data_IF_166742540776
#
_entry.id   IF_166742540776
#
_cell.length_a   1.000
_cell.length_b   1.000
_cell.length_c   1.000
_cell.angle_alpha   90.00
_cell.angle_beta   90.00
_cell.angle_gamma   90.00
#
_symmetry.space_group_name_H-M   'P 1'
#
loop_
_entity.id
_entity.type
_entity.pdbx_description
1 polymer ?
#
# COMPACT_ATOMS: atom_id res chain seq x y z
N UNK A 1 18.48 12.10 -19.61
CA UNK A 1 18.47 12.72 -18.06
C UNK A 1 18.79 14.81 -18.42
N UNK A 2 17.63 15.40 -18.26
CA UNK A 2 17.44 16.74 -18.91
C UNK A 2 17.70 16.91 -17.63
N UNK A 3 18.74 18.54 -16.90
CA UNK A 3 19.37 17.99 -15.60
C UNK A 3 17.99 19.21 -15.28
N UNK A 4 17.64 18.14 -13.63
CA UNK A 4 16.77 19.06 -13.23
C UNK A 4 16.42 20.51 -12.60
N UNK A 5 18.20 21.18 -12.38
CA UNK A 5 18.71 22.37 -12.30
C UNK A 5 18.06 23.66 -13.65
N UNK A 6 17.91 22.77 -15.08
CA UNK A 6 17.52 23.37 -16.04
C UNK A 6 15.31 24.01 -15.50
N UNK A 7 15.28 22.39 -14.90
CA UNK A 7 14.06 22.32 -14.83
C UNK A 7 13.19 23.72 -14.16
N UNK A 8 13.57 23.67 -12.83
CA UNK A 8 13.45 24.92 -12.08
C UNK A 8 13.77 26.11 -12.42
N UNK A 9 14.34 26.31 -13.57
CA UNK A 9 14.79 27.52 -14.43
C UNK A 9 13.85 28.21 -15.27
N UNK A 10 12.64 27.29 -15.42
CA UNK A 10 11.75 27.74 -17.12
C UNK A 10 10.62 28.22 -16.50
N UNK A 11 10.33 28.91 -15.37
CA UNK A 11 9.07 29.88 -14.67
C UNK A 11 9.44 29.87 -13.55
N UNK A 12 8.32 30.87 -13.18
CA UNK A 12 8.08 31.62 -11.85
C UNK A 12 6.76 30.79 -11.25
N UNK A 13 6.98 29.23 -11.59
CA UNK A 13 5.49 28.53 -11.19
C UNK A 13 5.92 28.20 -9.56
N UNK A 14 4.88 28.34 -8.40
CA UNK A 14 5.12 27.75 -7.45
C UNK A 14 5.66 26.33 -7.23
N UNK A 15 6.28 26.36 -5.78
CA UNK A 15 6.98 25.15 -6.02
C UNK A 15 6.20 23.70 -5.83
N UNK A 16 6.35 22.86 -6.00
CA UNK A 16 5.64 21.45 -5.92
C UNK A 16 5.83 21.18 -4.08
N UNK A 17 4.27 20.79 -4.03
CA UNK A 17 4.38 20.44 -2.51
C UNK A 17 3.67 19.06 -2.44
N UNK A 18 4.30 18.17 -1.55
CA UNK A 18 3.82 16.95 -1.38
C UNK A 18 3.19 16.78 -0.07
N UNK A 19 1.60 16.25 -0.23
CA UNK A 19 0.85 15.98 0.98
C UNK A 19 1.10 14.63 1.06
N UNK A 20 2.03 13.96 2.47
CA UNK A 20 1.85 12.81 2.91
C UNK A 20 0.45 12.47 3.48
N UNK A 21 -0.43 12.01 3.17
CA UNK A 21 -0.76 11.29 4.26
C UNK A 21 -1.07 10.00 5.36
N UNK A 22 -0.75 9.76 6.37
CA UNK A 22 -0.91 8.79 7.13
C UNK A 22 -2.24 8.40 8.36
N UNK A 23 -1.92 7.12 9.01
CA UNK A 23 -2.84 6.97 9.74
C UNK A 23 -2.15 5.91 11.23
N UNK A 24 -1.34 6.31 12.21
CA UNK A 24 -0.31 5.98 13.00
C UNK A 24 -1.49 5.45 14.08
N UNK A 25 -2.75 6.03 14.42
CA UNK A 25 -3.04 5.78 15.68
C UNK A 25 -4.51 6.57 15.67
N UNK A 26 -5.62 5.71 16.38
CA UNK A 26 -7.10 6.38 16.93
C UNK A 26 -6.79 7.17 17.68
N UNK A 27 -6.10 7.04 18.63
CA UNK A 27 -5.93 8.36 20.25
C UNK A 27 -4.93 9.35 19.27
N UNK A 28 -4.86 10.61 19.59
CA UNK A 28 -4.39 11.46 18.99
C UNK A 28 -3.16 11.54 19.91
N UNK A 29 -2.94 10.91 21.38
CA UNK A 29 -2.09 11.37 22.10
C UNK A 29 -0.91 9.88 21.83
N UNK A 30 -1.23 9.17 20.95
CA UNK A 30 -0.14 8.27 20.22
C UNK A 30 0.09 8.49 18.99
N UNK A 31 -0.57 9.83 18.24
CA UNK A 31 -0.21 9.57 17.33
C UNK A 31 1.65 10.19 16.84
N UNK A 32 1.90 9.96 15.87
CA UNK A 32 3.54 10.06 16.14
C UNK A 32 4.97 9.17 17.11
N UNK A 33 3.98 8.26 17.97
CA UNK A 33 4.82 7.64 19.03
C UNK A 33 4.91 6.41 18.57
N UNK A 34 4.67 5.98 17.27
CA UNK A 34 4.41 4.76 16.27
C UNK A 34 6.42 4.34 15.43
N UNK A 35 6.85 3.61 15.58
CA UNK A 35 8.10 3.51 14.53
C UNK A 35 7.39 3.95 12.77
N UNK A 36 7.82 4.72 12.25
CA UNK A 36 7.28 4.94 10.92
C UNK A 36 8.61 4.61 10.21
N UNK A 37 9.07 3.84 9.40
CA UNK A 37 10.66 3.54 8.58
C UNK A 37 10.17 4.14 7.45
N UNK A 38 8.92 4.34 6.96
CA UNK A 38 8.82 4.78 5.32
C UNK A 38 8.84 6.36 5.75
N UNK A 39 8.30 6.63 6.52
CA UNK A 39 8.18 8.56 6.91
C UNK A 39 9.43 9.03 6.88
N UNK A 40 10.80 8.46 7.53
CA UNK A 40 11.93 8.59 7.07
C UNK A 40 12.78 9.09 5.46
N UNK A 41 12.34 7.71 4.91
CA UNK A 41 12.59 7.15 3.61
C UNK A 41 12.37 8.40 2.37
N UNK A 42 10.73 8.69 2.56
CA UNK A 42 9.45 9.68 2.15
C UNK A 42 10.55 11.15 2.52
N UNK A 43 10.49 11.05 3.79
CA UNK A 43 11.38 13.25 3.90
C UNK A 43 12.54 12.82 3.18
N UNK A 44 13.26 12.57 3.64
CA UNK A 44 14.97 12.55 3.19
C UNK A 44 14.53 12.39 1.67
N UNK A 45 14.11 11.66 0.54
CA UNK A 45 13.88 11.83 -0.61
C UNK A 45 13.20 13.14 -0.98
N UNK A 46 11.97 13.42 -0.36
CA UNK A 46 11.80 15.02 -0.51
C UNK A 46 12.38 15.70 -0.42
N UNK A 47 13.23 15.97 0.81
CA UNK A 47 14.40 16.75 1.07
C UNK A 47 15.28 17.28 -0.13
N UNK A 48 15.95 15.89 -0.97
CA UNK A 48 17.26 15.75 -1.00
C UNK A 48 16.97 15.94 -2.59
N UNK A 49 15.67 16.43 -3.43
CA UNK A 49 14.91 16.69 -4.64
C UNK A 49 14.43 18.30 -4.56
N UNK A 50 14.61 18.78 -3.40
CA UNK A 50 14.01 20.25 -2.95
C UNK A 50 12.06 20.61 -3.40
N UNK A 51 11.40 19.13 -2.88
CA UNK A 51 10.46 19.02 -2.57
C UNK A 51 9.56 19.34 -1.52
N UNK A 52 8.66 20.75 -1.47
CA UNK A 52 8.08 20.94 0.05
C UNK A 52 7.11 19.67 0.58
N UNK A 53 7.57 19.48 1.87
CA UNK A 53 6.32 17.93 2.23
C UNK A 53 5.39 18.17 3.46
N UNK A 54 4.22 18.06 3.74
CA UNK A 54 3.77 18.58 4.46
C UNK A 54 3.00 16.81 4.84
N UNK A 55 2.88 16.88 6.50
CA UNK A 55 2.48 15.21 6.57
C UNK A 55 0.87 15.42 7.55
N UNK A 56 -0.13 14.70 7.32
CA UNK A 56 -1.66 14.63 7.90
C UNK A 56 -1.96 13.49 7.93
N UNK A 57 -2.05 13.69 9.30
CA UNK A 57 -3.01 12.31 10.08
C UNK A 57 -4.19 12.22 8.96
N UNK A 58 -5.05 11.46 8.95
CA UNK A 58 -6.17 11.25 8.87
C UNK A 58 -7.26 11.14 9.92
N UNK A 59 -6.86 10.85 10.73
CA UNK A 59 -7.45 11.11 12.43
C UNK A 59 -7.58 12.97 12.58
N UNK A 60 -8.23 13.61 12.59
CA UNK A 60 -8.62 15.20 12.77
C UNK A 60 -8.28 15.83 11.61
N UNK A 61 -7.65 15.19 10.43
CA UNK A 61 -8.08 16.15 9.15
C UNK A 61 -9.02 16.21 8.42
N UNK A 62 -9.33 17.54 8.12
CA UNK A 62 -10.99 17.49 7.47
C UNK A 62 -10.91 18.88 6.13
N UNK A 63 -11.29 19.05 5.31
CA UNK A 63 -10.98 20.05 4.09
C UNK A 63 -12.24 21.50 4.55
N UNK A 64 -11.45 22.57 4.58
CA UNK A 64 -11.81 23.78 4.35
C UNK A 64 -11.85 24.85 3.43
N UNK A 65 -12.72 25.59 3.08
CA UNK A 65 -12.56 26.58 1.98
C UNK A 65 -12.69 28.02 2.51
N UNK A 66 -11.35 28.56 2.34
CA UNK A 66 -12.10 30.18 2.47
C UNK A 66 -11.10 31.03 1.28
N UNK A 67 -12.01 32.29 1.33
CA UNK A 67 -11.25 33.05 0.27
C UNK A 67 -11.08 32.62 -1.34
N UNK A 68 -11.99 31.21 -1.36
CA UNK A 68 -11.87 30.79 -2.83
C UNK A 68 -10.33 29.79 -2.71
N UNK A 69 -9.94 29.79 -1.73
CA UNK A 69 -8.45 28.81 -1.45
C UNK A 69 -9.16 27.64 -0.79
N UNK A 70 -8.72 26.70 -0.90
CA UNK A 70 -8.91 25.11 -0.63
C UNK A 70 -7.58 24.80 0.33
N UNK A 71 -7.95 23.97 2.08
CA UNK A 71 -7.25 23.90 2.92
C UNK A 71 -7.30 22.45 3.24
N UNK A 72 -6.58 21.77 3.94
CA UNK A 72 -6.52 20.32 4.41
C UNK A 72 -5.97 21.06 5.56
N UNK A 73 -7.13 20.93 6.72
CA UNK A 73 -6.36 20.80 8.39
C UNK A 73 -6.13 20.13 8.60
N UNK A 74 -4.71 19.92 9.54
CA UNK A 74 -4.12 18.94 10.21
C UNK A 74 -3.29 19.12 11.57
N UNK A 75 -3.31 18.15 12.49
CA UNK A 75 -1.72 18.76 13.38
C UNK A 75 -1.06 18.76 13.26
N UNK A 76 -0.33 20.03 14.03
CA UNK A 76 1.40 19.97 13.77
C UNK A 76 2.22 19.48 14.40
N UNK A 77 3.06 19.03 14.02
CA UNK A 77 4.32 17.76 14.30
C UNK A 77 5.52 18.84 14.34
N UNK A 78 6.18 17.63 15.62
CA UNK A 78 7.27 18.40 15.67
C UNK A 78 8.60 17.71 14.24
N UNK A 79 9.66 17.98 14.69
CA UNK A 79 10.71 17.57 13.75
C UNK A 79 10.76 16.00 14.00
N UNK A 80 10.33 14.92 15.41
CA UNK A 80 10.24 13.51 14.98
C UNK A 80 8.80 13.11 14.31
N UNK A 81 8.02 14.06 14.11
CA UNK A 81 6.99 13.11 13.76
C UNK A 81 5.89 12.86 15.17
N UNK A 82 6.16 13.90 15.90
CA UNK A 82 5.04 13.87 16.71
C UNK A 82 4.12 14.81 16.78
N UNK A 83 3.08 14.56 17.19
CA UNK A 83 1.55 15.92 17.19
C UNK A 83 1.97 16.75 18.48
N UNK A 84 2.14 17.68 18.13
CA UNK A 84 2.53 18.97 19.20
C UNK A 84 0.97 19.14 19.67
N UNK A 85 0.90 19.10 20.77
CA UNK A 85 -0.39 19.25 21.33
C UNK A 85 -0.40 20.82 22.32
N UNK A 86 -1.60 21.34 22.83
CA UNK A 86 -1.44 22.53 23.35
C UNK A 86 -1.43 22.23 24.52
N UNK A 87 -0.93 22.90 25.56
CA UNK A 87 -0.89 22.65 27.16
C UNK A 87 -2.51 22.52 27.22
N UNK A 88 -2.50 21.61 28.39
CA UNK A 88 -3.54 21.37 29.18
C UNK A 88 -4.96 22.43 29.15
N UNK A 89 -4.44 23.73 29.22
CA UNK A 89 -5.17 25.23 29.57
C UNK A 89 -5.01 26.03 28.79
N UNK A 90 -4.42 25.83 27.77
CA UNK A 90 -4.64 26.50 26.57
C UNK A 90 -5.53 26.21 25.09
N UNK A 91 -6.40 27.64 25.40
CA UNK A 91 -7.50 27.08 23.67
C UNK A 91 -6.81 27.42 22.27
N UNK A 92 -5.70 26.59 22.43
CA UNK A 92 -4.66 26.81 21.71
C UNK A 92 -5.19 26.04 20.45
N UNK A 93 -5.51 26.35 19.03
CA UNK A 93 -6.02 25.47 17.94
C UNK A 93 -4.28 24.42 17.63
N UNK A 94 -4.31 23.43 18.02
CA UNK A 94 -3.24 22.17 17.40
C UNK A 94 -3.21 21.94 15.97
N UNK A 95 -4.50 22.52 15.34
CA UNK A 95 -4.40 22.21 14.26
C UNK A 95 -3.82 23.09 13.27
N UNK A 96 -3.18 23.59 11.89
CA UNK A 96 -3.24 24.22 11.40
C UNK A 96 -3.75 23.94 9.58
N UNK A 97 -3.95 25.16 9.06
CA UNK A 97 -4.69 24.86 7.53
C UNK A 97 -3.38 24.94 6.60
N UNK A 98 -3.15 23.92 5.85
CA UNK A 98 -2.36 23.90 5.03
C UNK A 98 -3.01 23.89 3.45
N UNK A 99 -2.44 25.10 2.99
CA UNK A 99 -3.25 25.74 1.73
C UNK A 99 -2.73 24.74 0.55
N UNK A 100 -3.58 24.49 -0.40
CA UNK A 100 -3.98 23.32 -1.52
C UNK A 100 -4.36 23.84 -3.21
N UNK A 101 -3.44 23.42 -4.00
CA UNK A 101 -3.69 23.94 -5.03
C UNK A 101 -3.34 22.80 -6.05
N UNK A 102 -4.48 22.63 -7.03
CA UNK A 102 -4.34 21.38 -8.11
C UNK A 102 -3.42 21.95 -8.78
N UNK A 103 -2.67 22.89 -9.06
CA UNK A 103 -1.28 23.04 -10.07
C UNK A 103 -0.15 22.44 -9.68
N UNK A 104 0.18 22.47 -8.44
CA UNK A 104 1.07 21.97 -7.87
C UNK A 104 1.22 20.56 -6.49
N UNK A 105 0.55 20.80 -6.17
CA UNK A 105 0.06 19.89 -4.56
C UNK A 105 -0.14 18.48 -5.18
N UNK A 106 0.54 17.68 -5.00
CA UNK A 106 0.63 16.03 -4.99
C UNK A 106 0.18 15.63 -3.44
N UNK A 107 -1.20 14.44 -3.94
CA UNK A 107 -1.57 14.35 -2.78
C UNK A 107 -0.95 12.38 -2.96
N UNK A 108 -0.55 12.13 -1.93
CA UNK A 108 -0.20 11.01 -1.12
C UNK A 108 -0.33 9.76 0.00
N UNK A 109 -1.66 9.54 -0.38
CA UNK A 109 -2.13 8.80 0.26
C UNK A 109 -1.33 7.27 1.11
N UNK A 110 -0.70 6.89 2.34
CA UNK A 110 -0.01 6.24 2.98
C UNK A 110 -1.35 5.69 4.10
N UNK A 111 -1.56 4.61 4.17
CA UNK A 111 -1.80 3.95 5.84
C UNK A 111 -3.55 3.88 5.65
N UNK A 112 -4.07 4.23 4.15
CA UNK A 112 -5.54 3.75 4.23
C UNK A 112 -6.01 2.66 4.69
N UNK A 113 -5.45 1.20 4.47
CA UNK A 113 -5.68 -0.27 4.64
C UNK A 113 -5.56 0.03 5.90
N UNK A 114 -4.93 0.77 7.14
CA UNK A 114 -4.64 -0.34 8.60
C UNK A 114 -5.81 0.19 9.40
N UNK A 115 -6.58 0.56 8.97
CA UNK A 115 -7.77 1.08 9.89
C UNK A 115 -9.06 -0.12 9.65
N UNK A 116 -9.71 0.17 10.61
CA UNK A 116 -11.03 -0.76 10.85
C UNK A 116 -11.95 -0.14 9.98
N UNK A 117 -12.98 -1.02 9.41
CA UNK A 117 -13.83 -0.87 8.66
C UNK A 117 -14.55 0.82 8.47
N UNK A 118 -14.86 1.31 9.35
CA UNK A 118 -15.67 2.60 10.05
C UNK A 118 -15.01 3.66 9.70
N UNK A 119 -13.53 3.74 9.88
CA UNK A 119 -12.83 4.94 9.58
C UNK A 119 -12.30 5.50 8.38
N UNK A 120 -11.82 4.03 7.69
CA UNK A 120 -11.58 4.03 6.35
C UNK A 120 -12.31 5.24 5.56
N UNK A 121 -13.61 4.81 5.34
CA UNK A 121 -15.05 5.12 4.54
C UNK A 121 -14.75 6.78 4.27
N UNK A 122 -14.65 7.95 5.92
CA UNK A 122 -14.49 9.16 5.68
C UNK A 122 -13.59 9.74 5.15
N UNK A 123 -12.02 9.19 5.34
CA UNK A 123 -10.73 9.16 4.69
C UNK A 123 -10.92 9.10 2.60
N UNK A 124 -11.43 7.72 2.70
CA UNK A 124 -11.37 7.70 1.38
C UNK A 124 -12.39 8.63 0.28
N UNK A 125 -13.34 9.24 1.20
CA UNK A 125 -14.26 10.80 0.87
C UNK A 125 -13.19 11.29 0.61
N UNK A 126 -12.90 12.20 1.39
CA UNK A 126 -11.82 13.06 1.78
C UNK A 126 -10.79 13.00 0.09
N UNK A 127 -10.21 11.97 0.07
CA UNK A 127 -9.49 11.90 -0.93
C UNK A 127 -10.48 11.84 -2.54
N UNK A 128 -11.63 11.53 -2.69
CA UNK A 128 -12.48 11.18 -3.47
C UNK A 128 -13.07 12.90 -4.01
N UNK A 129 -13.03 13.30 -2.67
CA UNK A 129 -13.47 14.84 -2.80
C UNK A 129 -12.13 15.50 -3.54
N UNK A 130 -11.09 15.39 -2.77
CA UNK A 130 -10.05 16.25 -3.70
C UNK A 130 -9.61 15.84 -5.30
N UNK A 131 -9.98 14.24 -5.40
CA UNK A 131 -9.90 14.16 -6.72
C UNK A 131 -10.73 14.41 -7.79
N UNK A 132 -12.31 14.71 -7.42
CA UNK A 132 -12.86 15.01 -7.65
C UNK A 132 -12.89 16.88 -8.42
N UNK A 133 -12.21 17.50 -7.48
CA UNK A 133 -11.80 18.68 -7.85
C UNK A 133 -10.40 18.78 -8.39
N UNK A 134 -9.98 18.05 -9.34
CA UNK A 134 -8.47 17.38 -10.15
C UNK A 134 -7.39 17.85 -9.28
N UNK A 135 -6.96 17.42 -8.09
CA UNK A 135 -5.81 17.12 -7.66
C UNK A 135 -5.79 15.70 -8.28
N UNK A 136 -3.98 15.95 -8.22
CA UNK A 136 -3.44 14.79 -8.17
C UNK A 136 -3.13 13.80 -7.34
N UNK A 137 -3.50 12.69 -7.52
CA UNK A 137 -3.14 11.92 -5.70
C UNK A 137 -2.77 10.68 -6.42
N UNK A 138 -1.80 9.78 -5.80
CA UNK A 138 -1.05 8.49 -5.75
C UNK A 138 -0.82 7.69 -4.71
N UNK A 139 -1.54 6.41 -4.49
CA UNK A 139 -2.34 6.04 -5.77
C UNK A 139 -3.83 6.76 -5.55
N UNK A 140 -4.63 6.76 -6.96
CA UNK A 140 -6.03 7.18 -6.71
C UNK A 140 -6.75 6.46 -6.15
N UNK A 141 -7.86 6.94 -5.59
CA UNK A 141 -9.02 6.26 -4.94
C UNK A 141 -9.17 4.87 -5.35
N UNK A 142 -9.53 5.13 -6.83
CA UNK A 142 -10.29 3.72 -7.46
C UNK A 142 -8.84 2.68 -7.16
N UNK A 143 -7.46 3.13 -7.63
CA UNK A 143 -6.54 1.80 -7.67
C UNK A 143 -6.54 1.38 -5.87
N UNK A 144 -6.46 1.96 -4.91
CA UNK A 144 -6.24 1.76 -4.04
C UNK A 144 -7.72 1.17 -3.27
N UNK A 145 -8.96 1.27 -3.78
CA UNK A 145 -9.96 -0.04 -3.08
C UNK A 145 -9.57 -1.33 -4.29
N UNK A 146 -9.14 -1.37 -5.39
CA UNK A 146 -8.96 -2.17 -6.18
C UNK A 146 -8.35 -3.09 -5.60
N UNK A 147 -6.89 -2.17 -5.05
CA UNK A 147 -5.55 -3.19 -4.26
C UNK A 147 -6.21 -4.05 -3.10
N UNK A 148 -7.48 -3.10 -2.24
CA UNK A 148 -7.74 -3.09 -0.62
C UNK A 148 -8.33 -4.31 -0.65
N UNK A 149 -9.34 -5.23 -1.69
CA UNK A 149 -9.53 -6.33 -1.55
C UNK A 149 -9.00 -7.50 -2.46
N UNK A 150 -8.17 -8.27 -1.60
CA UNK A 150 -7.38 -9.54 -2.11
C UNK A 150 -8.67 -10.81 -3.11
N UNK A 151 -9.51 -10.95 -3.08
CA UNK A 151 -10.60 -11.57 -3.53
C UNK A 151 -10.67 -10.66 -4.87
N UNK A 152 -10.76 -9.61 -4.54
CA UNK A 152 -11.22 -8.71 -6.10
C UNK A 152 -9.94 -8.70 -7.03
N UNK A 153 -8.86 -8.77 -6.71
CA UNK A 153 -7.50 -8.91 -7.14
C UNK A 153 -7.40 -10.22 -7.51
N UNK A 154 -7.58 -11.65 -7.13
CA UNK A 154 -7.46 -12.29 -7.78
C UNK A 154 -8.45 -13.16 -8.52
N UNK A 155 -9.64 -12.92 -8.50
CA UNK A 155 -10.52 -12.78 -9.58
C UNK A 155 -10.31 -12.12 -10.63
N UNK A 156 -10.17 -10.50 -10.91
CA UNK A 156 -9.31 -9.84 -11.63
C UNK A 156 -8.29 -10.51 -12.36
N UNK A 157 -7.38 -10.97 -11.69
CA UNK A 157 -6.16 -11.21 -12.50
C UNK A 157 -6.27 -12.50 -13.49
N UNK A 158 -6.81 -13.77 -12.30
CA UNK A 158 -7.35 -14.87 -13.10
C UNK A 158 -8.31 -14.76 -14.36
N UNK A 159 -9.07 -13.74 -14.47
CA UNK A 159 -10.24 -13.47 -15.67
C UNK A 159 -9.34 -13.09 -16.80
N UNK A 160 -8.35 -12.33 -16.13
CA UNK A 160 -7.41 -11.71 -17.72
C UNK A 160 -5.84 -12.35 -17.60
N UNK A 161 -6.25 -13.69 -17.40
CA UNK A 161 -5.31 -14.46 -17.35
C UNK A 161 -3.59 -15.12 -17.26
N UNK A 162 -3.92 -14.12 -15.82
CA UNK A 162 -2.77 -14.18 -14.98
C UNK A 162 -2.73 -15.59 -14.19
N UNK A 163 -1.60 -16.05 -13.61
CA UNK A 163 -1.31 -17.48 -12.88
C UNK A 163 -2.06 -16.59 -11.27
N UNK A 164 -2.75 -16.95 -10.42
CA UNK A 164 -3.13 -16.73 -8.63
C UNK A 164 -2.93 -18.10 -8.30
N UNK A 165 -3.01 -18.20 -6.57
CA UNK A 165 -3.15 -19.10 -6.26
C UNK A 165 -5.02 -19.47 -6.17
N UNK A 166 -5.07 -20.75 -6.28
CA UNK A 166 -6.97 -20.96 -6.15
C UNK A 166 -7.43 -20.20 -5.16
N UNK A 167 -8.56 -19.70 -5.26
CA UNK A 167 -9.13 -18.58 -4.01
C UNK A 167 -10.47 -18.69 -3.70
N UNK A 168 -11.18 -18.66 -2.43
CA UNK A 168 -12.46 -18.99 -2.38
C UNK A 168 -12.54 -18.31 -1.17
N UNK A 169 -14.04 -17.34 -1.73
CA UNK A 169 -14.33 -16.37 -0.19
C UNK A 169 -15.48 -17.72 1.08
N UNK A 170 -14.83 -17.47 2.29
CA UNK A 170 -16.02 -17.71 3.32
C UNK A 170 -16.77 -16.68 4.03
N UNK A 171 -18.23 -16.64 3.81
CA UNK A 171 -19.13 -15.59 4.42
C UNK A 171 -19.71 -15.61 5.84
N UNK A 172 -19.52 -17.30 5.84
CA UNK A 172 -20.05 -17.83 7.17
C UNK A 172 -19.10 -18.91 7.90
N UNK A 173 -18.71 -19.10 9.27
CA UNK A 173 -17.98 -20.04 10.07
C UNK A 173 -18.19 -21.14 9.22
N UNK A 174 -19.60 -21.92 9.19
CA UNK A 174 -20.03 -22.98 8.30
C UNK A 174 -19.67 -23.07 6.93
N UNK A 175 -19.18 -22.47 6.22
CA UNK A 175 -19.32 -22.59 5.00
C UNK A 175 -17.58 -23.44 4.46
N UNK A 176 -17.26 -23.62 5.87
CA UNK A 176 -15.55 -24.20 5.53
C UNK A 176 -15.19 -25.33 4.43
N UNK A 177 -16.59 -26.44 4.91
CA UNK A 177 -16.42 -27.27 3.82
C UNK A 177 -16.97 -27.22 2.33
N UNK A 178 -17.99 -26.40 2.13
CA UNK A 178 -18.22 -26.09 1.30
C UNK A 178 -16.94 -25.77 0.51
N UNK A 179 -16.52 -24.70 0.68
CA UNK A 179 -15.28 -23.57 0.19
C UNK A 179 -14.20 -24.60 0.09
N UNK A 180 -13.92 -25.90 0.93
CA UNK A 180 -12.67 -26.66 0.43
C UNK A 180 -12.60 -27.59 -0.69
N UNK A 181 -14.27 -27.81 -0.58
CA UNK A 181 -14.93 -29.13 -2.03
C UNK A 181 -14.82 -28.09 -3.23
N UNK A 182 -15.28 -26.81 -3.64
CA UNK A 182 -14.83 -25.99 -4.74
C UNK A 182 -13.49 -25.40 -4.98
N UNK A 183 -12.91 -25.01 -3.98
CA UNK A 183 -11.31 -24.91 -4.20
C UNK A 183 -10.54 -26.23 -4.51
N UNK A 184 -10.65 -27.58 -4.54
CA UNK A 184 -10.56 -28.46 -5.11
C UNK A 184 -9.08 -28.73 -4.79
N UNK A 185 -8.53 -28.80 -4.04
CA UNK A 185 -6.87 -28.06 -3.55
C UNK A 185 -6.68 -29.19 -2.17
N UNK A 186 -5.66 -29.90 -2.09
CA UNK A 186 -5.15 -30.37 -0.80
C UNK A 186 -4.35 -29.81 0.44
N UNK A 187 -4.55 -29.87 1.94
CA UNK A 187 -3.49 -29.53 2.87
C UNK A 187 -2.02 -29.91 2.89
N UNK A 188 -1.48 -28.41 3.19
CA UNK A 188 -2.15 -27.47 3.96
C UNK A 188 -3.12 -26.21 3.30
N UNK A 189 -3.87 -25.49 3.86
CA UNK A 189 -4.57 -24.30 2.99
C UNK A 189 -3.96 -22.98 3.54
N UNK A 190 -4.23 -21.96 2.84
CA UNK A 190 -4.24 -20.51 3.91
C UNK A 190 -5.28 -19.68 3.76
N UNK A 191 -5.43 -19.65 5.10
CA UNK A 191 -7.09 -18.38 5.64
C UNK A 191 -6.20 -17.19 5.77
N UNK A 192 -7.13 -16.36 4.96
CA UNK A 192 -6.07 -14.49 5.40
C UNK A 192 -7.79 -13.71 5.11
N UNK A 193 -7.50 -12.57 5.61
CA UNK A 193 -8.85 -11.98 5.74
C UNK A 193 -8.43 -11.52 3.90
N UNK A 194 -9.76 -11.06 3.38
CA UNK A 194 -10.10 -10.14 2.27
C UNK A 194 -9.41 -8.90 1.96
N UNK A 195 -9.86 -8.16 3.45
CA UNK A 195 -9.26 -6.76 3.24
C UNK A 195 -8.60 -6.60 4.42
N UNK A 196 -7.84 -5.18 4.57
CA UNK A 196 -7.55 -4.47 5.93
C UNK A 196 -6.32 -5.43 6.72
N UNK A 197 -5.50 -6.13 6.30
CA UNK A 197 -4.24 -6.87 6.73
C UNK A 197 -3.12 -6.54 5.87
N UNK A 198 -2.30 -5.76 6.41
CA UNK A 198 -0.99 -5.65 6.34
C UNK A 198 -0.31 -6.01 6.75
N UNK A 199 0.90 -6.01 6.36
CA UNK A 199 2.26 -6.64 7.03
C UNK A 199 2.28 -8.42 7.27
N UNK A 200 1.53 -9.31 6.69
CA UNK A 200 1.29 -10.76 6.93
C UNK A 200 0.73 -11.18 8.34
N UNK A 201 0.06 -9.89 9.27
CA UNK A 201 -0.75 -10.20 10.08
C UNK A 201 -2.32 -10.42 9.92
N UNK A 202 -2.71 -12.09 10.42
CA UNK A 202 -4.17 -12.19 9.92
C UNK A 202 -3.92 -13.57 8.93
N UNK A 203 -2.33 -14.00 8.68
CA UNK A 203 -2.51 -14.81 7.54
C UNK A 203 -2.44 -16.07 8.09
N UNK A 204 -3.50 -17.41 8.49
CA UNK A 204 -2.65 -18.44 9.25
C UNK A 204 -2.63 -19.62 8.29
N UNK A 205 -1.96 -20.72 8.12
CA UNK A 205 -1.65 -22.01 7.44
C UNK A 205 -2.42 -22.77 8.26
N UNK A 206 -3.22 -23.52 7.93
CA UNK A 206 -4.43 -24.37 7.78
C UNK A 206 -4.17 -26.01 7.41
N UNK A 207 -3.44 -27.40 8.58
CA UNK A 207 -2.93 -28.13 8.20
C UNK A 207 -4.57 -29.55 7.98
N UNK A 208 -5.78 -29.29 8.12
CA UNK A 208 -6.69 -29.75 8.19
C UNK A 208 -7.98 -28.92 7.84
N UNK A 209 -9.23 -29.71 7.88
CA UNK A 209 -10.54 -29.09 8.04
C UNK A 209 -10.72 -28.46 9.47
N UNK A 210 -10.56 -29.69 10.44
CA UNK A 210 -10.58 -29.44 11.63
C UNK A 210 -9.94 -28.30 12.06
N UNK A 211 -9.07 -27.53 11.73
CA UNK A 211 -8.23 -26.65 12.20
C UNK A 211 -8.35 -25.31 11.46
N UNK A 212 -9.46 -25.30 10.30
CA UNK A 212 -9.80 -24.12 9.47
C UNK A 212 -11.08 -23.97 9.85
N UNK A 213 -11.72 -25.59 10.18
CA UNK A 213 -13.19 -24.30 10.22
C UNK A 213 -13.17 -23.88 11.88
N UNK A 214 -12.05 -24.78 12.99
CA UNK A 214 -12.08 -24.25 14.38
C UNK A 214 -11.79 -22.69 14.24
N UNK A 215 -10.51 -22.00 13.43
CA UNK A 215 -9.98 -20.90 12.98
C UNK A 215 -10.94 -19.91 12.37
N UNK A 216 -11.82 -20.25 11.71
CA UNK A 216 -13.00 -19.46 11.11
C UNK A 216 -14.04 -19.32 11.97
N UNK A 217 -14.28 -20.03 13.17
CA UNK A 217 -15.73 -19.86 13.89
C UNK A 217 -14.21 -18.88 15.08
N UNK A 218 -13.22 -18.86 15.47
CA UNK A 218 -12.75 -17.86 16.40
C UNK A 218 -13.02 -16.90 15.61
N UNK A 219 -12.12 -16.78 14.73
CA UNK A 219 -12.16 -15.18 14.11
C UNK A 219 -13.53 -14.37 13.96
N UNK A 220 -14.16 -15.23 13.32
CA UNK A 220 -15.90 -15.03 13.42
C UNK A 220 -16.65 -14.31 14.43
N UNK A 221 -16.09 -15.01 15.81
CA UNK A 221 -16.74 -14.79 17.03
C UNK A 221 -16.23 -13.07 17.79
N UNK A 222 -14.99 -13.01 17.31
CA UNK A 222 -14.48 -11.54 17.89
C UNK A 222 -14.88 -10.30 16.58
N UNK A 223 -14.65 -11.29 15.03
CA UNK A 223 -15.16 -9.95 14.01
C UNK A 223 -16.39 -10.12 12.74
N UNK A 224 -17.70 -10.61 13.39
CA UNK A 224 -18.47 -11.16 12.32
C UNK A 224 -18.51 -10.36 11.39
N UNK A 225 -18.03 -9.45 10.66
CA UNK A 225 -17.61 -8.74 9.67
C UNK A 225 -16.89 -8.48 8.87
N UNK A 226 -15.74 -9.52 9.23
CA UNK A 226 -14.60 -9.87 8.21
C UNK A 226 -14.73 -10.39 7.21
N UNK A 227 -14.20 -10.27 6.28
CA UNK A 227 -14.35 -11.06 4.81
C UNK A 227 -12.78 -12.14 5.12
N UNK A 228 -13.15 -13.54 5.18
CA UNK A 228 -12.70 -13.98 5.03
C UNK A 228 -12.26 -15.10 3.10
N UNK A 229 -10.84 -15.20 2.92
CA UNK A 229 -10.59 -16.37 2.09
C UNK A 229 -9.75 -17.16 2.42
N UNK A 230 -9.77 -18.35 1.69
CA UNK A 230 -9.43 -19.72 1.70
C UNK A 230 -8.43 -19.83 0.86
N UNK A 231 -7.07 -20.34 0.52
CA UNK A 231 -6.66 -20.00 -0.98
C UNK A 231 -5.54 -21.25 -0.46
N UNK A 232 -5.47 -21.90 -1.98
CA UNK A 232 -3.84 -22.90 -2.09
C UNK A 232 -3.02 -22.71 -1.17
N UNK A 233 -2.20 -23.58 -0.69
CA UNK A 233 -0.63 -23.32 -0.40
C UNK A 233 0.15 -23.64 -1.46
N UNK A 234 1.00 -22.73 -1.85
CA UNK A 234 2.26 -22.91 -2.67
C UNK A 234 3.44 -22.77 -1.86
N UNK A 235 4.02 -23.90 -2.14
CA UNK A 235 5.06 -23.93 -1.36
C UNK A 235 6.32 -23.80 -2.13
N UNK A 236 7.09 -22.78 -1.65
CA UNK A 236 8.24 -21.98 -2.04
C UNK A 236 8.73 -21.43 -0.69
N UNK A 237 10.56 -21.15 -1.16
CA UNK A 237 11.69 -20.89 -0.47
C UNK A 237 11.68 -19.38 -0.56
N UNK A 238 10.82 -19.01 -1.09
CA UNK A 238 11.39 -17.34 -1.54
C UNK A 238 9.83 -16.43 -2.48
N UNK A 239 9.00 -14.91 -1.78
CA UNK A 239 8.31 -14.11 -2.38
C UNK A 239 9.17 -13.42 -3.17
N UNK A 240 8.48 -12.87 -4.32
CA UNK A 240 8.82 -11.70 -5.24
C UNK A 240 8.25 -10.74 -4.97
N UNK A 241 9.03 -9.50 -4.46
CA UNK A 241 8.22 -8.36 -4.63
C UNK A 241 8.85 -7.27 -5.82
N UNK A 242 7.71 -6.84 -6.90
CA UNK A 242 8.42 -5.67 -7.54
C UNK A 242 7.64 -4.45 -7.57
N UNK A 243 8.61 -3.47 -7.67
CA UNK A 243 8.35 -2.43 -8.15
C UNK A 243 7.61 -1.56 -9.55
N UNK A 244 6.42 -1.36 -9.90
CA UNK A 244 5.75 -1.08 -11.19
C UNK A 244 5.79 0.31 -11.05
N UNK A 245 6.13 1.34 -11.89
CA UNK A 245 5.94 3.18 -11.69
C UNK A 245 5.77 3.03 -13.29
N UNK A 246 4.49 3.94 -13.71
CA UNK A 246 3.81 3.83 -14.83
C UNK A 246 4.00 2.64 -15.31
N UNK A 247 4.04 1.22 -15.68
CA UNK A 247 4.22 0.30 -16.00
C UNK A 247 5.27 -0.03 -16.66
N UNK A 248 6.40 0.57 -15.83
CA UNK A 248 7.88 -0.09 -16.11
C UNK A 248 8.31 -0.23 -14.55
N UNK A 249 9.31 -1.50 -15.05
CA UNK A 249 9.69 -2.05 -13.46
C UNK A 249 11.24 -1.07 -13.07
N UNK A 250 10.70 -0.48 -11.84
CA UNK A 250 12.17 0.16 -11.57
C UNK A 250 12.98 -0.59 -10.45
N UNK A 251 12.37 -1.60 -10.00
CA UNK A 251 12.71 -2.40 -9.01
C UNK A 251 12.02 -3.65 -8.67
N UNK A 252 13.08 -4.74 -8.31
CA UNK A 252 12.94 -6.11 -7.93
C UNK A 252 13.86 -7.04 -6.78
N UNK A 253 13.19 -7.62 -5.94
CA UNK A 253 13.55 -8.14 -4.62
C UNK A 253 12.92 -9.29 -4.48
N UNK A 254 13.60 -10.35 -3.70
CA UNK A 254 13.04 -11.68 -3.35
C UNK A 254 12.85 -11.37 -1.66
N UNK A 255 12.09 -12.14 -1.03
CA UNK A 255 12.35 -12.33 -0.05
C UNK A 255 12.01 -13.50 0.72
N UNK A 256 13.50 -13.90 1.71
CA UNK A 256 13.51 -15.18 1.95
C UNK A 256 12.09 -15.78 3.16
N UNK A 257 11.82 -17.02 2.74
CA UNK A 257 10.82 -17.84 4.21
C UNK A 257 11.76 -17.93 5.12
N UNK A 258 11.54 -17.36 6.14
CA UNK A 258 11.52 -17.47 7.50
C UNK A 258 11.64 -18.75 8.04
N UNK A 259 13.14 -19.46 8.28
CA UNK A 259 13.12 -21.03 9.23
C UNK A 259 12.10 -20.78 10.34
N UNK A 260 11.06 -22.23 9.97
CA UNK A 260 10.07 -22.33 10.69
C UNK A 260 8.98 -21.44 10.84
N UNK A 261 8.67 -20.47 9.50
CA UNK A 261 7.84 -20.17 8.82
C UNK A 261 7.29 -20.39 7.83
N UNK A 262 5.85 -19.85 7.64
CA UNK A 262 5.61 -20.34 5.69
C UNK A 262 5.53 -18.88 5.30
N UNK A 263 5.74 -17.58 6.20
CA UNK A 263 6.15 -16.35 5.44
C UNK A 263 7.39 -15.93 5.27
N UNK A 264 7.17 -14.65 4.36
CA UNK A 264 8.40 -13.96 3.93
C UNK A 264 8.22 -12.44 3.77
N UNK A 265 7.51 -12.18 4.78
CA UNK A 265 7.33 -10.46 4.97
C UNK A 265 8.42 -10.02 5.54
N UNK A 266 9.13 -8.49 4.59
CA UNK A 266 10.31 -8.09 5.43
C UNK A 266 10.13 -7.88 6.89
N UNK A 267 8.55 -7.02 7.15
CA UNK A 267 8.26 -6.44 8.49
C UNK A 267 8.36 -7.64 9.84
N UNK A 268 8.51 -8.90 8.89
CA UNK A 268 9.13 -10.17 10.32
C UNK A 268 10.23 -10.31 10.03
N UNK A 269 11.05 -9.90 9.37
CA UNK A 269 12.58 -10.09 9.48
C UNK A 269 12.99 -10.62 8.54
N UNK A 270 12.23 -10.83 7.49
CA UNK A 270 12.75 -11.90 6.89
C UNK A 270 14.27 -11.14 5.50
N UNK A 271 14.72 -12.20 5.16
CA UNK A 271 15.88 -11.56 4.61
C UNK A 271 15.74 -11.02 3.16
N UNK A 272 16.29 -9.92 2.47
CA UNK A 272 15.70 -9.41 1.21
C UNK A 272 17.24 -9.64 0.49
N UNK A 273 17.01 -9.93 -0.82
CA UNK A 273 17.83 -9.75 -1.67
C UNK A 273 17.00 -9.43 -2.89
N UNK A 274 18.48 -8.59 -4.09
CA UNK A 274 18.21 -8.22 -5.75
C UNK A 274 17.70 -9.51 -6.00
N UNK A 275 16.75 -9.89 -6.83
CA UNK A 275 16.73 -11.05 -8.17
C UNK A 275 16.41 -10.39 -9.58
N UNK A 276 17.05 -10.84 -10.02
CA UNK A 276 16.77 -10.99 -12.01
C UNK A 276 15.23 -11.50 -11.97
N UNK A 277 14.24 -10.46 -12.45
CA UNK A 277 12.86 -10.98 -13.38
C UNK A 277 13.09 -12.05 -14.76
N UNK A 278 12.62 -12.74 -15.05
CA UNK A 278 12.38 -13.39 -16.33
C UNK A 278 11.87 -12.60 -17.24
N UNK A 279 11.71 -12.78 -18.22
CA UNK A 279 10.40 -11.98 -18.89
C UNK A 279 8.66 -11.75 -18.75
N UNK A 280 8.52 -13.54 -18.37
CA UNK A 280 7.53 -13.88 -18.06
C UNK A 280 7.38 -13.13 -17.17
N UNK A 281 7.70 -13.17 -15.64
CA UNK A 281 7.61 -12.79 -14.24
C UNK A 281 7.52 -10.77 -14.66
N UNK A 282 8.49 -9.98 -15.58
CA UNK A 282 7.97 -8.86 -16.02
C UNK A 282 7.00 -8.41 -16.55
N UNK A 283 6.41 -9.21 -17.56
CA UNK A 283 5.21 -9.23 -18.35
C UNK A 283 3.79 -9.05 -17.33
N UNK A 284 4.04 -10.21 -16.54
CA UNK A 284 3.19 -10.60 -15.32
C UNK A 284 2.85 -9.24 -14.63
N UNK A 285 3.99 -8.93 -13.72
CA UNK A 285 3.68 -7.73 -13.51
C UNK A 285 3.74 -6.64 -13.44
N UNK A 286 4.10 -6.18 -14.26
CA UNK A 286 3.40 -5.04 -15.39
C UNK A 286 1.81 -5.30 -15.86
N UNK A 287 1.40 -5.99 -16.42
CA UNK A 287 -0.45 -6.53 -16.53
C UNK A 287 -0.82 -6.49 -15.30
N UNK A 288 -0.32 -7.32 -13.89
CA UNK A 288 -1.31 -6.98 -13.38
C UNK A 288 -0.97 -5.50 -12.21
N UNK A 289 -0.25 -4.61 -12.46
CA UNK A 289 -0.29 -3.01 -12.31
C UNK A 289 -0.91 -2.37 -13.15
N UNK A 290 -1.33 -2.51 -14.54
CA UNK A 290 -1.85 -2.34 -15.36
C UNK A 290 -3.90 -2.67 -14.61
N UNK A 291 -3.78 -3.70 -14.39
CA UNK A 291 -5.09 -3.96 -14.64
C UNK A 291 -5.62 -3.44 -13.23
N UNK A 292 -4.94 -3.36 -12.36
CA UNK A 292 -5.78 -2.24 -11.09
C UNK A 292 -5.64 -0.60 -10.87
N UNK A 293 -5.16 -0.07 -12.05
CA UNK A 293 -4.82 0.87 -13.07
C UNK A 293 -3.79 1.90 -12.08
N UNK A 294 -3.22 0.94 -11.33
CA UNK A 294 -1.85 1.76 -10.48
C UNK A 294 -1.24 2.68 -11.55
N UNK A 295 -0.48 3.90 -10.98
CA UNK A 295 0.65 4.49 -11.35
C UNK A 295 2.05 3.84 -10.51
N UNK A 296 1.83 3.80 -9.46
CA UNK A 296 3.01 2.96 -8.39
C UNK A 296 2.30 1.96 -7.35
N UNK A 297 2.79 0.65 -7.93
CA UNK A 297 2.58 -0.45 -7.48
C UNK A 297 3.32 -1.25 -7.23
N UNK A 298 3.55 -1.93 -5.95
CA UNK A 298 4.06 -3.46 -5.38
C UNK A 298 3.16 -4.40 -5.98
N UNK A 299 3.80 -5.11 -6.93
CA UNK A 299 3.25 -6.90 -7.16
C UNK A 299 4.05 -7.18 -6.10
N UNK A 300 3.40 -8.30 -5.30
CA UNK A 300 4.36 -9.77 -4.78
C UNK A 300 3.84 -11.47 -5.50
N UNK A 301 4.51 -12.28 -5.93
CA UNK A 301 4.55 -12.94 -6.44
C UNK A 301 5.39 -14.12 -6.08
N UNK A 302 4.91 -15.29 -6.01
CA UNK A 302 5.54 -16.66 -5.69
C UNK A 302 6.23 -17.13 -7.42
N UNK A 303 7.19 -17.46 -7.18
CA UNK A 303 8.12 -18.21 -8.73
C UNK A 303 7.36 -19.26 -8.90
N UNK A 304 7.34 -19.71 -10.22
CA UNK A 304 6.98 -20.75 -10.44
C UNK A 304 8.17 -21.94 -10.17
N UNK A 305 8.13 -23.52 -10.38
CA UNK A 305 8.81 -24.22 -10.72
C UNK A 305 10.28 -23.82 -11.63
N UNK A 306 9.65 -23.83 -12.83
CA UNK A 306 10.52 -23.40 -13.91
C UNK A 306 10.38 -22.10 -14.20
N UNK A 307 10.83 -20.81 -13.96
CA UNK A 307 10.91 -19.74 -13.83
C UNK A 307 10.75 -18.86 -15.63
N UNK A 308 11.78 -19.96 -16.37
CA UNK A 308 11.87 -19.38 -17.59
C UNK A 308 10.21 -19.36 -18.49
N UNK A 309 9.64 -20.47 -18.18
CA UNK A 309 8.41 -21.30 -19.01
C UNK A 309 7.12 -21.10 -18.66
N UNK A 310 6.96 -20.74 -16.74
CA UNK A 310 5.81 -20.87 -16.50
C UNK A 310 5.29 -19.49 -15.97
N UNK A 311 4.38 -18.79 -15.66
CA UNK A 311 3.57 -17.72 -15.28
C UNK A 311 4.15 -18.02 -13.36
N UNK A 312 4.53 -16.85 -13.12
CA UNK A 312 4.48 -16.64 -11.50
C UNK A 312 2.99 -16.59 -11.20
N UNK A 313 3.08 -16.80 -9.33
CA UNK A 313 1.74 -17.21 -8.81
C UNK A 313 1.37 -15.41 -8.63
N UNK A 314 0.78 -14.87 -8.84
CA UNK A 314 0.25 -13.74 -8.50
C UNK A 314 -0.14 -13.31 -7.00
N UNK A 315 -0.06 -12.95 -6.13
CA UNK A 315 -0.59 -13.42 -4.71
C UNK A 315 -1.22 -11.78 -4.28
N UNK A 316 -0.84 -10.87 -4.78
CA UNK A 316 -1.50 -9.55 -4.56
C UNK A 316 -0.78 -8.45 -4.97
N UNK A 317 -1.49 -7.20 -5.07
CA UNK A 317 -0.97 -5.79 -5.65
C UNK A 317 -1.13 -4.83 -4.37
N UNK A 318 -0.19 -3.89 -4.36
CA UNK A 318 -0.22 -3.08 -3.33
C UNK A 318 -0.29 -1.32 -3.66
N UNK A 319 -0.87 -1.09 -3.38
CA UNK A 319 -1.47 0.52 -3.98
C UNK A 319 -0.30 1.45 -3.53
N UNK A 320 0.14 1.23 -2.00
CA UNK A 320 1.25 2.10 -1.43
C UNK A 320 2.16 1.01 -0.72
N UNK A 321 2.97 0.93 -1.97
CA UNK A 321 3.80 0.07 -1.33
C UNK A 321 5.32 0.35 -0.48
N UNK A 322 5.67 -0.28 0.82
CA UNK A 322 6.90 -0.15 1.48
C UNK A 322 8.14 0.21 0.54
N UNK A 323 8.90 1.39 1.17
CA UNK A 323 10.37 1.76 0.40
C UNK A 323 11.20 1.16 1.38
N UNK A 324 11.25 1.64 2.53
CA UNK A 324 12.11 1.27 3.47
C UNK A 324 13.27 -0.04 3.04
N UNK A 325 12.71 -1.28 2.92
CA UNK A 325 13.37 -2.63 2.56
C UNK A 325 13.95 -2.79 1.25
N UNK A 326 13.17 -1.99 0.39
CA UNK A 326 13.31 -2.28 -1.09
C UNK A 326 14.67 -1.68 -1.52
N UNK A 327 14.54 0.11 -0.99
CA UNK A 327 15.49 0.87 -0.69
C UNK A 327 17.03 0.16 -0.32
N UNK A 328 17.37 -0.53 1.06
CA UNK A 328 17.96 -1.18 1.86
C UNK A 328 18.49 -2.22 0.95
N UNK A 329 17.77 -2.80 -0.10
CA UNK A 329 18.05 -3.88 -0.64
C UNK A 329 18.88 -3.49 -2.14
N UNK A 330 18.25 -2.44 -2.52
CA UNK A 330 18.97 -1.74 -4.24
C UNK A 330 20.01 -0.80 -3.76
N UNK A 331 20.28 -0.47 -2.82
CA UNK A 331 21.00 0.72 -2.19
C UNK A 331 20.73 1.99 -3.54
N UNK A 332 19.69 1.88 -3.62
CA UNK A 332 19.82 3.26 -4.70
C UNK A 332 18.62 4.39 -4.24
N UNK A 333 18.24 4.95 -4.43
CA UNK A 333 17.62 6.40 -4.42
C UNK A 333 15.95 6.01 -5.51
N UNK A 334 15.80 5.06 -4.93
CA UNK A 334 14.52 4.75 -5.49
C UNK A 334 13.20 5.93 -5.46
N UNK A 335 12.84 6.03 -4.05
CA UNK A 335 12.52 6.84 -3.92
C UNK A 335 12.19 8.40 -4.07
N UNK A 336 13.69 8.70 -4.38
CA UNK A 336 13.45 10.12 -4.84
C UNK A 336 12.96 10.01 -6.45
N UNK A 337 13.36 8.94 -7.17
CA UNK A 337 13.38 8.95 -8.46
C UNK A 337 11.73 8.44 -9.18
N UNK A 338 11.37 8.15 -8.01
CA UNK A 338 9.83 8.05 -7.96
C UNK A 338 9.36 9.42 -7.87
N UNK A 339 9.48 10.29 -6.83
CA UNK A 339 8.93 11.54 -6.94
C UNK A 339 9.53 12.55 -7.57
N UNK A 340 10.22 12.52 -8.45
CA UNK A 340 11.29 13.11 -9.24
C UNK A 340 10.05 13.03 -10.97
N UNK A 341 9.74 11.39 -10.92
CA UNK A 341 8.82 11.29 -11.92
C UNK A 341 7.76 11.54 -11.54
N UNK A 342 6.95 11.24 -10.93
CA UNK A 342 5.32 12.60 -10.30
C UNK A 342 5.88 14.03 -10.29
N UNK A 343 7.06 14.42 -10.38
CA UNK A 343 6.98 16.12 -10.27
C UNK A 343 7.20 16.73 -11.95
N UNK A 344 7.25 15.67 -12.81
CA UNK A 344 7.34 16.16 -14.05
C UNK A 344 6.19 16.60 -14.30
N UNK A 345 6.21 17.85 -14.77
CA UNK A 345 5.25 18.64 -15.19
C UNK A 345 3.95 17.74 -16.71
N UNK A 346 4.77 16.97 -17.00
CA UNK A 346 4.01 15.70 -17.89
C UNK A 346 2.11 15.20 -17.03
N UNK A 347 2.84 14.63 -15.72
CA UNK A 347 2.02 14.38 -14.82
C UNK A 347 0.43 15.40 -14.63
N UNK A 348 0.89 16.92 -15.03
CA UNK A 348 0.44 17.43 -14.26
C UNK A 348 -0.53 18.39 -15.80
N UNK A 349 -0.73 18.23 -16.42
CA UNK A 349 -1.46 18.25 -17.99
C UNK A 349 -2.30 17.38 -17.73
#
# INVERSE_FOLDING_TARGET
MKNFENYLAEGKDEPYQLIVFANTSEDIRDIGKQDRPDYAVINDAAKAIGIDIEHVEFPGSYISEKNNKLYINSFVFDEKGNVILPAEDEDAEYQKPIEINQKNTLLFPRGLGTMGFTNSRYWTDIISVLENRGFKTIPSITTWRMCNSKYYCNELFRLNGLRTPKTIGITYSDDTSRALKELNTKFPVILKASSGSQTGVGVVISESERSLHATVQMIKLFSKHIDLIVQEFIETTFDVRVIVLDGEIVASMKRLVIPGEFRSNASLGAKTELIDLTEVEKEDSIKAAKLVKGQLIGVDFLPAKDREKEQPYILEVNASPGFGAIERTTKGNLTQDIFKHFMDRKYWK
#
